data_IF_005390277783
#
_entry.id   IF_005390277783
#
_cell.length_a   1.000
_cell.length_b   1.000
_cell.length_c   1.000
_cell.angle_alpha   90.00
_cell.angle_beta   90.00
_cell.angle_gamma   90.00
#
_symmetry.space_group_name_H-M   'P 1'
#
loop_
_entity.id
_entity.type
_entity.pdbx_description
1 polymer ?
#
# COMPACT_ATOMS: atom_id res chain seq x y z
N UNK A 1 15.09 14.41 -7.98
CA UNK A 1 13.81 15.39 -8.62
C UNK A 1 13.64 16.75 -8.66
N UNK A 2 14.81 17.51 -8.22
CA UNK A 2 14.85 18.93 -7.96
C UNK A 2 14.28 19.68 -9.33
N UNK A 3 14.74 18.88 -10.79
CA UNK A 3 14.43 19.93 -11.68
C UNK A 3 13.45 19.69 -12.23
N UNK A 4 12.47 18.51 -11.97
CA UNK A 4 10.88 18.31 -11.89
C UNK A 4 9.76 19.38 -11.06
N UNK A 5 10.47 19.50 -9.85
CA UNK A 5 9.98 20.70 -9.30
C UNK A 5 10.29 22.00 -9.41
N UNK A 6 11.22 22.35 -9.81
CA UNK A 6 11.21 23.73 -10.77
C UNK A 6 11.07 24.58 -11.61
N UNK A 7 10.40 23.03 -12.73
CA UNK A 7 9.98 23.51 -13.92
C UNK A 7 8.65 23.04 -14.40
N UNK A 8 7.84 22.40 -13.60
CA UNK A 8 6.38 21.56 -13.39
C UNK A 8 5.51 23.21 -13.10
N UNK A 9 4.88 22.95 -13.89
CA UNK A 9 3.90 24.12 -13.86
C UNK A 9 2.48 23.31 -12.61
N UNK A 10 2.21 22.54 -12.20
CA UNK A 10 1.78 21.75 -11.22
C UNK A 10 2.43 21.56 -9.80
N UNK A 11 1.90 21.77 -8.60
CA UNK A 11 2.70 21.54 -7.42
C UNK A 11 2.36 20.53 -6.80
N UNK A 12 3.44 19.70 -6.79
CA UNK A 12 2.83 18.25 -6.60
C UNK A 12 2.47 18.66 -4.74
N UNK A 13 1.49 17.91 -3.88
CA UNK A 13 1.08 17.71 -3.03
C UNK A 13 2.14 16.79 -2.21
N UNK A 14 3.12 16.51 -2.90
CA UNK A 14 4.35 15.66 -2.46
C UNK A 14 5.72 15.66 -2.29
N UNK A 15 6.43 16.07 -1.86
CA UNK A 15 7.49 16.84 -1.67
C UNK A 15 8.71 15.70 -2.00
N UNK A 16 8.67 14.86 -3.28
CA UNK A 16 9.42 13.66 -3.79
C UNK A 16 11.15 14.42 -3.59
N UNK A 17 11.10 15.32 -4.17
CA UNK A 17 12.42 16.18 -3.83
C UNK A 17 13.51 16.16 -2.97
N UNK A 18 12.56 16.06 -1.67
CA UNK A 18 13.34 15.87 -0.06
C UNK A 18 12.97 14.63 0.16
N UNK A 19 11.96 14.16 0.19
CA UNK A 19 11.93 13.20 0.83
C UNK A 19 12.40 11.49 0.46
N UNK A 20 12.71 11.48 -1.23
CA UNK A 20 13.34 10.43 -1.92
C UNK A 20 14.95 10.54 -1.07
N UNK A 21 15.70 11.27 -1.26
CA UNK A 21 17.10 11.61 -0.54
C UNK A 21 17.08 10.40 1.00
N UNK A 22 16.33 11.24 1.75
CA UNK A 22 16.14 10.75 3.12
C UNK A 22 15.59 9.09 3.03
N UNK A 23 14.33 8.81 2.07
CA UNK A 23 13.94 7.37 2.79
C UNK A 23 13.98 6.62 0.98
N UNK A 24 14.66 6.79 0.27
CA UNK A 24 14.60 5.97 -0.74
C UNK A 24 14.76 3.91 -1.17
N UNK A 25 15.39 3.92 0.20
CA UNK A 25 15.57 2.89 0.55
C UNK A 25 14.34 2.30 1.29
N UNK A 26 13.22 2.49 1.78
CA UNK A 26 12.05 2.27 1.91
C UNK A 26 11.11 1.50 0.75
N UNK A 27 11.33 2.30 -0.23
CA UNK A 27 11.02 2.15 -1.44
C UNK A 27 11.64 1.15 -2.18
N UNK A 28 12.87 0.92 -2.48
CA UNK A 28 13.50 -0.45 -2.58
C UNK A 28 13.44 -1.80 -2.10
N UNK A 29 13.10 -1.73 -0.62
CA UNK A 29 12.45 -2.76 -0.19
C UNK A 29 11.09 -2.95 0.15
N UNK A 30 10.59 -1.92 -0.26
CA UNK A 30 9.08 -2.35 -0.32
C UNK A 30 8.05 -2.49 0.81
N UNK A 31 8.59 -1.53 1.60
CA UNK A 31 8.28 -1.05 2.92
C UNK A 31 7.57 0.24 2.86
N UNK A 32 7.28 0.63 1.83
CA UNK A 32 6.81 2.82 1.80
C UNK A 32 5.32 2.49 2.19
N UNK A 33 4.95 1.45 2.26
CA UNK A 33 3.30 0.98 2.38
C UNK A 33 2.93 1.46 3.98
N UNK A 34 4.37 0.93 4.94
CA UNK A 34 4.03 1.00 6.52
C UNK A 34 4.01 2.57 7.36
N UNK A 35 4.82 3.25 6.24
CA UNK A 35 4.89 5.10 6.39
C UNK A 35 4.12 5.64 6.33
N UNK A 36 3.64 7.00 7.04
CA UNK A 36 2.55 7.79 6.50
C UNK A 36 2.84 8.66 5.56
N UNK A 37 1.81 8.82 4.59
CA UNK A 37 1.79 9.27 3.25
C UNK A 37 2.88 10.58 3.27
N UNK A 38 3.31 11.63 4.21
CA UNK A 38 3.74 12.66 4.47
C UNK A 38 5.45 12.34 4.24
N UNK A 39 6.03 11.23 4.48
CA UNK A 39 7.27 10.66 4.01
C UNK A 39 7.71 9.93 2.83
N UNK A 40 6.24 9.16 2.38
CA UNK A 40 6.53 8.16 1.01
C UNK A 40 7.33 9.58 0.14
N UNK A 41 8.30 8.39 -0.43
CA UNK A 41 9.28 8.78 -1.67
C UNK A 41 8.40 7.95 -2.74
N UNK A 42 7.86 8.74 -4.06
CA UNK A 42 6.98 8.62 -5.19
C UNK A 42 5.77 7.66 -4.79
N UNK A 43 4.64 8.36 -4.02
CA UNK A 43 3.51 8.00 -4.00
C UNK A 43 2.78 6.68 -4.52
N UNK A 44 2.64 6.70 -6.09
CA UNK A 44 2.52 5.43 -7.09
C UNK A 44 3.22 4.12 -6.36
N UNK A 45 4.09 4.10 -5.95
CA UNK A 45 4.87 3.04 -5.40
C UNK A 45 4.48 2.12 -4.38
N UNK A 46 3.25 2.79 -3.60
CA UNK A 46 2.75 2.16 -2.56
C UNK A 46 2.28 0.91 -2.90
N UNK A 47 1.07 1.20 -4.31
CA UNK A 47 0.91 -0.16 -4.48
C UNK A 47 1.64 -1.18 -5.48
N UNK A 48 3.01 -1.17 -5.67
CA UNK A 48 3.76 -1.69 -6.20
C UNK A 48 4.28 -3.06 -4.90
N UNK A 49 4.10 -1.89 -4.10
CA UNK A 49 5.23 -2.60 -2.55
C UNK A 49 4.21 -3.16 -2.25
N UNK A 50 2.49 -2.94 -2.37
CA UNK A 50 1.53 -3.81 -1.77
C UNK A 50 1.73 -4.99 -2.42
N UNK A 51 1.34 -4.89 -3.59
CA UNK A 51 1.60 -6.32 -4.91
C UNK A 51 2.31 -7.44 -4.10
N UNK A 52 3.24 -7.03 -4.09
CA UNK A 52 4.64 -7.83 -3.80
C UNK A 52 4.13 -8.57 -2.09
N UNK A 53 3.94 -7.80 -1.67
CA UNK A 53 3.40 -8.61 -0.24
C UNK A 53 2.28 -9.09 0.06
N UNK A 54 1.40 -9.14 -0.50
CA UNK A 54 0.28 -10.00 -0.98
C UNK A 54 0.46 -11.53 -2.26
N UNK A 55 1.73 -10.88 -2.94
CA UNK A 55 2.30 -12.04 -3.47
C UNK A 55 3.15 -13.00 -2.83
N UNK A 56 4.02 -13.02 -1.67
CA UNK A 56 4.73 -13.03 -0.66
C UNK A 56 3.66 -14.11 0.46
N UNK A 57 2.55 -13.51 0.74
CA UNK A 57 1.62 -14.11 1.34
C UNK A 57 0.87 -15.34 0.80
N UNK A 58 0.46 -15.14 -0.51
CA UNK A 58 -0.10 -15.56 -0.89
C UNK A 58 0.42 -17.06 -1.32
N UNK A 59 2.20 -16.84 -1.58
CA UNK A 59 2.67 -18.42 -1.67
C UNK A 59 3.04 -18.96 -0.03
N UNK A 60 2.88 -18.51 1.15
CA UNK A 60 3.12 -19.34 2.39
C UNK A 60 1.36 -19.56 2.18
N UNK A 61 0.31 -18.68 2.09
CA UNK A 61 -0.85 -19.54 2.38
C UNK A 61 -1.31 -20.89 1.23
N UNK A 62 -0.33 -20.60 0.12
CA UNK A 62 -0.60 -21.89 -1.09
C UNK A 62 0.74 -23.01 0.04
N UNK A 63 1.77 -22.72 0.41
CA UNK A 63 2.34 -23.61 0.56
C UNK A 63 1.63 -24.57 2.29
N UNK A 64 1.16 -23.50 2.85
CA UNK A 64 0.44 -24.07 4.21
C UNK A 64 -0.91 -24.92 4.08
N UNK A 65 -1.94 -24.33 2.76
CA UNK A 65 -2.89 -25.26 1.79
C UNK A 65 -2.74 -26.53 2.42
N UNK A 66 -1.75 -27.04 1.73
CA UNK A 66 -1.46 -28.28 1.54
C UNK A 66 -1.87 -29.64 2.51
N UNK A 67 -1.21 -29.15 4.06
CA UNK A 67 -1.30 -29.64 5.16
C UNK A 67 -2.49 -29.07 5.85
N UNK A 68 -3.12 -27.95 5.56
CA UNK A 68 -4.01 -27.20 6.87
C UNK A 68 -5.19 -26.35 5.95
N UNK A 69 -5.83 -27.09 4.73
CA UNK A 69 -7.04 -26.39 3.44
C UNK A 69 -8.18 -25.69 4.30
N UNK A 70 -8.54 -25.96 5.27
CA UNK A 70 -9.76 -26.01 6.10
C UNK A 70 -8.84 -24.30 6.93
N UNK A 71 -7.56 -24.23 7.75
CA UNK A 71 -7.54 -23.18 8.26
C UNK A 71 -6.87 -21.83 7.08
N UNK A 72 -6.62 -22.51 6.32
CA UNK A 72 -5.93 -21.54 5.29
C UNK A 72 -7.08 -20.85 4.64
N UNK A 73 -8.33 -21.38 4.44
CA UNK A 73 -9.80 -20.96 3.84
C UNK A 73 -10.88 -19.68 4.88
N UNK A 74 -10.89 -20.49 6.21
CA UNK A 74 -11.13 -19.48 7.02
C UNK A 74 -10.24 -18.57 7.23
N UNK A 75 -8.93 -18.49 7.26
CA UNK A 75 -8.02 -17.23 7.05
C UNK A 75 -8.12 -16.26 5.44
N UNK A 76 -8.21 -16.67 4.35
CA UNK A 76 -8.34 -15.99 3.32
C UNK A 76 -9.50 -15.22 3.50
N UNK A 77 -10.87 -16.04 4.11
CA UNK A 77 -12.21 -15.69 4.39
C UNK A 77 -12.69 -14.32 4.99
N UNK A 78 -11.86 -14.61 6.04
CA UNK A 78 -11.83 -13.13 7.03
C UNK A 78 -10.72 -11.58 6.47
N UNK A 79 -10.01 -12.11 5.68
CA UNK A 79 -9.66 -11.01 5.09
C UNK A 79 -9.81 -10.50 4.31
N UNK A 80 -10.86 -10.79 3.16
CA UNK A 80 -11.51 -10.84 2.50
C UNK A 80 -12.70 -9.82 3.00
N UNK A 81 -13.66 -10.35 4.20
CA UNK A 81 -14.81 -10.09 4.70
C UNK A 81 -14.38 -8.53 5.57
N UNK A 82 -13.08 -8.15 5.58
CA UNK A 82 -12.22 -7.45 6.97
C UNK A 82 -12.14 -6.28 5.60
N UNK A 83 -11.31 -6.63 4.61
CA UNK A 83 -11.27 -5.32 3.68
C UNK A 83 -12.78 -4.86 2.98
N UNK A 84 -13.44 -6.00 2.94
CA UNK A 84 -15.20 -5.38 2.41
C UNK A 84 -15.61 -4.44 4.11
N UNK A 85 -15.82 -4.87 4.89
CA UNK A 85 -15.98 -4.21 6.27
C UNK A 85 -15.53 -2.84 6.72
N UNK A 86 -14.27 -2.87 6.65
CA UNK A 86 -12.88 -1.58 6.39
C UNK A 86 -13.53 -0.74 5.71
N UNK A 87 -13.85 -0.70 3.91
CA UNK A 87 -13.82 -0.17 3.06
C UNK A 87 -15.32 0.74 3.05
N UNK A 88 -16.43 -0.38 3.99
CA UNK A 88 -17.96 0.22 3.92
C UNK A 88 -17.83 1.13 4.97
N UNK A 89 -17.02 1.00 6.16
CA UNK A 89 -16.68 1.58 7.63
C UNK A 89 -15.99 3.03 6.97
N UNK A 90 -15.40 2.97 6.05
CA UNK A 90 -14.53 4.21 6.13
C UNK A 90 -15.59 5.35 4.81
N UNK A 91 -16.08 4.68 4.24
CA UNK A 91 -17.04 4.93 3.07
C UNK A 91 -18.91 5.74 3.98
N UNK A 92 -18.89 5.07 5.22
CA UNK A 92 -20.01 5.34 6.30
C UNK A 92 -19.50 6.70 6.81
N UNK A 93 -18.62 6.99 7.12
CA UNK A 93 -17.50 7.86 8.06
C UNK A 93 -17.46 8.73 7.93
N UNK A 94 -16.82 9.24 6.42
CA UNK A 94 -16.78 10.07 5.26
C UNK A 94 -17.99 10.56 4.42
N UNK A 95 -19.11 9.88 4.72
CA UNK A 95 -20.49 10.19 4.16
C UNK A 95 -20.92 10.58 3.23
N UNK A 96 -20.18 9.98 1.82
CA UNK A 96 -20.34 9.56 0.49
C UNK A 96 -19.63 10.85 -0.42
N UNK A 97 -18.80 11.76 0.25
CA UNK A 97 -17.81 12.57 -0.75
C UNK A 97 -17.03 12.06 -1.66
N UNK A 98 -17.94 11.92 -2.93
CA UNK A 98 -17.16 11.40 -3.67
C UNK A 98 -16.24 12.45 -4.43
N UNK A 99 -14.96 12.86 -3.99
CA UNK A 99 -14.14 14.06 -4.79
C UNK A 99 -13.62 13.49 -5.98
#
# INVERSE_FOLDING_TARGET
>A
MRWTHNTSVFEPNVLDHINCENYWWRNALYLNNLFPRSEMCMLWSWYMANDTQFYVLGIFLLMLSVRFSWLVATMWSVILVSSWCVTAYISFLYSYQAR
#
